data_IF_879178337550
#
_entry.id   IF_879178337550
#
_cell.length_a   1.000
_cell.length_b   1.000
_cell.length_c   1.000
_cell.angle_alpha   90.00
_cell.angle_beta   90.00
_cell.angle_gamma   90.00
#
_symmetry.space_group_name_H-M   'P 1'
#
loop_
_entity.id
_entity.type
_entity.pdbx_description
1 polymer ?
#
# COMPACT_ATOMS: atom_id res chain seq x y z
N UNK A 1 -30.81 8.01 -6.61
CA UNK A 1 -29.89 7.41 -7.08
C UNK A 1 -28.18 7.81 -6.60
N UNK A 2 -27.91 6.59 -6.78
CA UNK A 2 -26.34 7.00 -5.44
C UNK A 2 -25.06 6.91 -6.76
N UNK A 3 -24.87 8.08 -7.05
CA UNK A 3 -23.43 8.22 -7.92
C UNK A 3 -21.93 7.68 -7.39
N UNK A 4 -21.53 6.57 -8.39
CA UNK A 4 -20.45 5.66 -7.86
C UNK A 4 -19.06 7.05 -7.85
N UNK A 5 -18.34 7.10 -7.19
CA UNK A 5 -16.94 8.18 -6.79
C UNK A 5 -16.06 7.40 -8.29
N UNK A 6 -16.04 8.74 -8.85
CA UNK A 6 -14.83 8.28 -10.34
C UNK A 6 -13.45 8.44 -9.30
N UNK A 7 -13.24 8.33 -8.35
CA UNK A 7 -11.84 8.86 -7.91
C UNK A 7 -11.02 7.49 -7.65
N UNK A 8 -10.30 7.62 -7.42
CA UNK A 8 -9.00 6.45 -6.35
C UNK A 8 -8.99 6.98 -4.46
N UNK A 9 -9.31 5.92 -4.34
CA UNK A 9 -9.62 6.15 -2.17
C UNK A 9 -8.36 6.56 -1.60
N UNK A 10 -6.72 6.65 -2.64
CA UNK A 10 -6.13 7.70 -2.35
C UNK A 10 -6.35 9.41 -2.49
N UNK A 11 -7.27 9.54 -3.48
CA UNK A 11 -7.14 10.80 -3.60
C UNK A 11 -8.45 11.46 -2.90
N UNK A 12 -9.52 10.65 -2.13
CA UNK A 12 -10.54 10.75 -1.04
C UNK A 12 -10.03 11.33 0.24
N UNK A 13 -8.63 10.93 0.54
CA UNK A 13 -7.56 10.97 1.63
C UNK A 13 -7.16 12.08 1.39
N UNK A 14 -6.76 12.43 0.35
CA UNK A 14 -5.81 13.90 -0.18
C UNK A 14 -6.77 15.36 0.56
N UNK A 15 -8.16 14.85 -0.39
CA UNK A 15 -9.24 16.24 -0.36
C UNK A 15 -9.60 16.18 1.12
N UNK A 16 -9.67 15.42 1.66
CA UNK A 16 -10.15 14.98 3.07
C UNK A 16 -8.84 15.74 4.03
N UNK A 17 -7.62 15.12 3.79
CA UNK A 17 -7.02 16.20 4.69
C UNK A 17 -6.67 17.24 3.98
N UNK A 18 -7.06 17.90 3.34
CA UNK A 18 -7.02 19.37 2.50
C UNK A 18 -8.17 20.16 3.17
N UNK A 19 -9.37 19.51 3.42
CA UNK A 19 -10.37 20.02 3.97
C UNK A 19 -10.21 20.37 5.35
N UNK A 20 -10.05 19.59 6.09
CA UNK A 20 -9.33 19.73 7.58
C UNK A 20 -8.21 20.92 7.68
N UNK A 21 -7.15 21.19 6.68
CA UNK A 21 -6.31 21.97 7.05
C UNK A 21 -7.11 23.43 6.70
N UNK A 22 -7.89 23.66 5.26
CA UNK A 22 -8.31 24.57 5.21
C UNK A 22 -9.78 24.96 6.60
N UNK A 23 -10.29 23.73 7.27
CA UNK A 23 -10.86 24.26 8.67
C UNK A 23 -10.00 24.97 9.92
N UNK A 24 -9.40 24.20 10.19
CA UNK A 24 -7.71 24.23 10.89
C UNK A 24 -7.62 25.85 10.74
N UNK A 25 -7.13 26.23 8.78
CA UNK A 25 -7.03 27.83 8.79
C UNK A 25 -8.20 28.88 9.30
N UNK A 26 -9.44 28.05 8.95
CA UNK A 26 -10.76 29.34 9.31
C UNK A 26 -10.67 29.16 10.38
N UNK A 27 -10.08 28.60 11.78
CA UNK A 27 -10.08 28.52 13.37
C UNK A 27 -9.30 29.28 13.81
N UNK A 28 -8.54 29.86 13.02
CA UNK A 28 -7.27 30.97 14.04
C UNK A 28 -8.32 32.00 14.59
N UNK A 29 -7.67 32.35 15.71
CA UNK A 29 -8.63 33.58 16.15
C UNK A 29 -7.82 34.54 16.42
N UNK A 30 -8.28 35.83 16.13
CA UNK A 30 -7.92 37.11 16.05
C UNK A 30 -6.65 37.03 16.97
N UNK A 31 -5.25 37.60 16.36
CA UNK A 31 -4.39 38.29 16.93
C UNK A 31 -4.38 39.03 17.87
N UNK A 32 -4.87 38.83 18.96
CA UNK A 32 -4.97 40.11 20.27
C UNK A 32 -3.23 41.28 20.59
N UNK A 33 -3.60 41.92 20.08
CA UNK A 33 -2.41 43.11 20.30
C UNK A 33 -1.52 43.10 21.54
N UNK A 34 -1.62 42.19 22.47
CA UNK A 34 -0.87 41.52 23.63
C UNK A 34 -0.16 40.40 23.62
N UNK A 35 0.97 40.47 22.92
CA UNK A 35 2.41 39.37 23.13
C UNK A 35 2.34 38.20 24.32
N UNK A 36 1.33 37.53 24.86
CA UNK A 36 2.01 36.42 25.33
C UNK A 36 0.84 35.72 24.78
N UNK A 37 1.76 34.70 24.34
CA UNK A 37 1.69 33.13 23.77
C UNK A 37 1.15 32.26 25.16
N UNK A 38 -0.11 32.08 25.17
CA UNK A 38 -0.36 31.00 26.14
C UNK A 38 0.33 29.77 25.67
N UNK A 39 1.09 29.48 27.23
CA UNK A 39 1.83 28.06 27.27
C UNK A 39 0.95 26.78 26.97
N UNK A 40 -0.37 26.73 27.04
CA UNK A 40 -1.28 25.58 26.85
C UNK A 40 -1.20 25.30 25.77
N UNK A 41 -1.20 26.68 24.60
CA UNK A 41 -1.16 25.71 23.39
C UNK A 41 -0.36 25.03 22.75
N UNK A 42 0.77 25.63 22.49
CA UNK A 42 2.30 24.91 22.37
C UNK A 42 2.48 23.62 22.95
N UNK A 43 2.30 23.62 24.38
CA UNK A 43 2.33 22.34 25.04
C UNK A 43 1.54 21.14 24.03
N UNK A 44 0.19 21.45 23.79
CA UNK A 44 -0.85 20.55 23.07
C UNK A 44 -0.58 20.39 21.86
N UNK A 45 0.06 21.25 21.28
CA UNK A 45 0.30 20.82 19.67
C UNK A 45 1.46 20.10 19.47
N UNK A 46 2.62 20.30 20.63
CA UNK A 46 3.83 19.36 21.01
C UNK A 46 3.73 18.10 21.12
N UNK A 47 2.50 17.97 22.03
CA UNK A 47 1.89 16.37 22.35
C UNK A 47 1.19 15.83 21.16
N UNK A 48 0.19 16.47 20.36
CA UNK A 48 -0.68 16.07 19.07
C UNK A 48 0.57 15.92 17.92
N UNK A 49 1.88 16.12 17.71
CA UNK A 49 2.72 16.23 16.91
C UNK A 49 3.44 14.80 17.21
N UNK A 50 4.07 14.35 18.20
CA UNK A 50 4.55 13.62 19.02
C UNK A 50 3.77 11.97 18.81
N UNK A 51 2.56 11.92 18.99
CA UNK A 51 1.82 10.89 18.93
C UNK A 51 1.42 10.79 17.45
N UNK A 52 1.10 11.88 16.49
CA UNK A 52 1.12 11.95 15.50
C UNK A 52 2.35 10.95 14.10
N UNK A 53 3.62 11.30 15.07
CA UNK A 53 4.80 10.79 14.59
C UNK A 53 5.08 9.26 15.23
N UNK A 54 4.79 9.13 15.82
CA UNK A 54 4.93 7.55 16.88
C UNK A 54 3.80 6.84 16.30
N UNK A 55 2.41 7.05 15.79
CA UNK A 55 1.42 6.63 14.89
C UNK A 55 2.00 6.52 13.67
N UNK A 56 2.86 7.45 12.60
CA UNK A 56 3.49 7.04 11.58
C UNK A 56 4.49 6.16 11.75
N UNK A 57 5.13 5.69 12.78
CA UNK A 57 6.66 4.91 12.85
C UNK A 57 6.30 3.58 12.81
N UNK A 58 5.10 3.89 13.60
CA UNK A 58 4.43 1.89 13.98
C UNK A 58 3.71 1.51 12.12
N UNK A 59 2.80 2.64 11.55
CA UNK A 59 2.52 1.85 10.19
C UNK A 59 3.31 1.67 9.16
N UNK A 60 4.07 2.86 9.08
CA UNK A 60 5.13 3.19 7.83
C UNK A 60 5.92 1.65 7.73
N UNK A 61 6.41 0.96 8.82
CA UNK A 61 7.00 -0.14 8.52
C UNK A 61 5.56 -1.62 7.74
N UNK A 62 4.77 -1.38 8.05
CA UNK A 62 3.67 -2.26 7.67
C UNK A 62 3.21 -2.20 6.29
N UNK A 63 3.47 -0.74 5.97
CA UNK A 63 2.60 -0.21 4.87
C UNK A 63 3.28 -0.62 3.73
N UNK A 64 5.27 -0.58 3.77
CA UNK A 64 5.99 -0.83 3.20
C UNK A 64 6.13 -2.29 2.97
N UNK A 65 5.87 -3.26 3.91
CA UNK A 65 5.78 -4.85 3.97
C UNK A 65 4.91 -5.00 2.76
N UNK A 66 3.51 -4.56 2.75
CA UNK A 66 2.52 -5.21 1.74
C UNK A 66 3.08 -4.58 1.10
N UNK A 67 3.35 -3.42 0.47
CA UNK A 67 3.83 -2.94 -0.90
C UNK A 67 4.78 -3.90 -1.58
N UNK A 68 5.75 -4.12 -0.81
CA UNK A 68 6.93 -5.13 -1.40
C UNK A 68 6.20 -6.64 -1.50
N UNK A 69 5.40 -7.36 -1.06
CA UNK A 69 4.89 -8.10 -0.76
C UNK A 69 4.01 -8.61 -2.51
N UNK A 70 3.36 -7.00 -2.32
CA UNK A 70 2.35 -6.80 -3.43
C UNK A 70 3.45 -7.04 -5.32
N UNK A 71 4.26 -6.34 -4.98
CA UNK A 71 5.39 -5.88 -5.86
C UNK A 71 6.02 -7.28 -6.05
N UNK A 72 6.37 -8.22 -5.39
CA UNK A 72 6.84 -9.31 -5.52
C UNK A 72 5.57 -10.22 -6.29
N UNK A 73 4.51 -10.42 -5.72
CA UNK A 73 3.32 -11.22 -6.51
C UNK A 73 3.34 -10.81 -7.32
N UNK A 74 3.96 -9.15 -7.58
CA UNK A 74 3.05 -8.96 -9.96
C UNK A 74 4.44 -9.51 -10.62
N UNK A 75 5.79 -9.17 -9.95
CA UNK A 75 6.84 -9.81 -10.55
C UNK A 75 6.98 -11.22 -11.21
N UNK A 76 6.41 -11.85 -10.34
CA UNK A 76 5.97 -13.78 -10.04
C UNK A 76 4.89 -13.64 -11.04
N UNK A 77 3.89 -13.27 -11.27
CA UNK A 77 2.93 -13.67 -12.17
C UNK A 77 3.21 -13.13 -13.51
N UNK A 78 3.65 -11.79 -13.75
CA UNK A 78 4.58 -11.79 -15.34
C UNK A 78 5.87 -12.41 -15.45
N UNK A 79 6.46 -13.27 -14.12
CA UNK A 79 7.74 -14.13 -15.02
C UNK A 79 6.21 -15.44 -15.43
N UNK A 80 5.17 -15.53 -14.74
CA UNK A 80 4.43 -16.89 -15.21
C UNK A 80 3.51 -16.52 -16.73
N UNK A 81 3.40 -15.50 -17.15
CA UNK A 81 2.86 -15.29 -18.13
C UNK A 81 3.59 -15.41 -19.65
N UNK A 82 5.16 -14.84 -18.97
CA UNK A 82 6.05 -14.70 -20.02
C UNK A 82 6.72 -16.46 -20.34
N UNK A 83 6.63 -17.26 -19.43
CA UNK A 83 6.46 -18.59 -19.21
C UNK A 83 5.76 -18.81 -20.56
N UNK A 84 4.04 -18.56 -19.98
CA UNK A 84 2.98 -19.49 -21.01
C UNK A 84 3.29 -18.81 -22.12
N UNK A 85 3.73 -17.85 -22.58
CA UNK A 85 3.63 -17.20 -23.69
C UNK A 85 4.99 -18.53 -24.64
N UNK A 86 5.97 -18.19 -24.00
CA UNK A 86 7.23 -19.16 -24.47
C UNK A 86 6.28 -21.04 -24.75
N UNK A 87 5.35 -21.11 -23.62
CA UNK A 87 4.80 -22.75 -24.06
C UNK A 87 3.87 -22.56 -25.15
N UNK A 88 3.13 -21.26 -25.22
CA UNK A 88 1.97 -21.67 -26.45
C UNK A 88 2.71 -21.37 -27.78
N UNK A 89 3.39 -21.24 -28.11
CA UNK A 89 4.48 -20.69 -29.50
C UNK A 89 4.00 -22.40 -30.23
N UNK A 90 3.82 -22.48 -31.43
CA UNK A 90 3.41 -23.73 -32.12
C UNK A 90 4.95 -24.20 -32.17
N UNK A 91 4.64 -25.95 -32.31
CA UNK A 91 6.02 -26.70 -32.28
C UNK A 91 6.95 -26.29 -31.31
N UNK A 92 6.88 -25.53 -30.24
CA UNK A 92 7.67 -25.77 -29.49
C UNK A 92 8.20 -26.93 -28.53
N UNK A 93 7.17 -27.41 -28.34
CA UNK A 93 7.35 -28.72 -27.91
C UNK A 93 7.99 -29.91 -28.59
N UNK A 94 7.73 -29.88 -29.79
CA UNK A 94 8.11 -30.52 -31.41
C UNK A 94 9.91 -29.71 -31.12
N UNK A 95 10.22 -28.89 -31.35
CA UNK A 95 11.65 -28.47 -31.97
C UNK A 95 12.43 -28.41 -30.70
N UNK A 96 11.61 -28.16 -29.10
CA UNK A 96 12.61 -28.15 -28.11
C UNK A 96 11.85 -29.15 -26.77
N UNK A 97 11.96 -30.29 -26.88
CA UNK A 97 10.95 -30.93 -25.91
C UNK A 97 11.76 -30.71 -24.36
N UNK A 98 13.08 -30.89 -24.30
CA UNK A 98 13.78 -30.83 -23.06
C UNK A 98 13.11 -29.42 -22.31
N UNK A 99 13.64 -28.21 -23.43
CA UNK A 99 13.16 -27.30 -23.03
C UNK A 99 11.96 -26.91 -22.37
N UNK A 100 11.14 -27.70 -23.14
CA UNK A 100 9.74 -27.59 -23.02
C UNK A 100 9.20 -28.07 -21.39
N UNK A 101 10.11 -29.37 -21.59
CA UNK A 101 10.09 -29.97 -19.79
C UNK A 101 10.29 -29.00 -18.89
N UNK A 102 11.64 -29.07 -18.79
CA UNK A 102 12.58 -27.63 -17.77
C UNK A 102 11.36 -26.44 -17.70
N UNK A 103 10.61 -25.84 -18.18
CA UNK A 103 9.94 -24.92 -18.49
C UNK A 103 8.07 -25.49 -17.61
N UNK A 104 7.80 -25.86 -18.38
CA UNK A 104 6.63 -27.14 -17.42
C UNK A 104 7.33 -27.38 -15.78
N UNK A 105 8.29 -27.82 -15.58
CA UNK A 105 8.36 -27.58 -14.05
C UNK A 105 8.55 -26.32 -13.84
N UNK A 106 9.34 -25.27 -14.41
CA UNK A 106 9.91 -23.73 -13.48
C UNK A 106 7.98 -23.20 -13.73
N UNK A 107 7.57 -23.60 -14.31
CA UNK A 107 6.14 -23.07 -14.41
C UNK A 107 5.26 -23.56 -13.26
N UNK A 108 5.39 -24.48 -12.65
CA UNK A 108 4.87 -25.19 -11.46
C UNK A 108 5.41 -24.76 -10.33
N UNK A 109 6.71 -24.88 -10.43
CA UNK A 109 7.26 -23.85 -9.28
C UNK A 109 7.02 -22.37 -9.05
N UNK A 110 6.97 -21.79 -10.30
CA UNK A 110 6.19 -20.24 -10.08
C UNK A 110 4.57 -20.50 -9.74
N UNK A 111 4.32 -21.49 -9.94
CA UNK A 111 2.44 -21.38 -9.68
C UNK A 111 2.44 -21.55 -7.63
N UNK A 112 3.94 -22.50 -7.33
CA UNK A 112 3.70 -22.50 -5.96
C UNK A 112 4.44 -21.15 -5.01
N UNK A 113 4.96 -20.69 -5.64
CA UNK A 113 5.67 -19.32 -5.48
C UNK A 113 4.39 -17.99 -5.51
N UNK A 114 3.97 -17.56 -6.02
CA UNK A 114 2.89 -16.84 -6.56
C UNK A 114 1.91 -17.26 -5.13
N UNK A 115 0.95 -18.80 -4.95
CA UNK A 115 0.22 -18.99 -3.82
C UNK A 115 0.48 -18.58 -2.54
N UNK A 116 1.80 -18.89 -2.00
CA UNK A 116 3.09 -18.16 -1.05
C UNK A 116 3.14 -16.88 -1.03
N UNK A 117 3.46 -16.10 -2.35
CA UNK A 117 3.41 -14.90 -2.56
C UNK A 117 1.90 -14.05 -2.06
N UNK A 118 0.98 -14.72 -2.55
CA UNK A 118 -0.51 -14.07 -2.46
C UNK A 118 -0.88 -14.32 -0.93
N UNK A 119 -0.86 -15.14 0.07
CA UNK A 119 -1.15 -15.75 1.30
C UNK A 119 0.07 -14.78 2.04
N UNK A 120 1.43 -14.09 1.56
CA UNK A 120 1.79 -13.48 2.38
C UNK A 120 1.63 -11.80 2.08
N UNK A 121 1.32 -11.60 1.10
CA UNK A 121 0.49 -10.01 0.44
C UNK A 121 -0.41 -10.07 1.46
N UNK A 122 -1.60 -11.31 1.46
CA UNK A 122 -2.88 -10.74 2.45
C UNK A 122 -2.45 -10.55 3.75
N UNK A 123 -1.64 -11.49 4.35
CA UNK A 123 -1.13 -11.62 5.85
C UNK A 123 -0.73 -10.05 6.53
N UNK A 124 0.43 -9.66 5.31
CA UNK A 124 0.68 -8.37 5.32
C UNK A 124 -0.02 -7.23 5.51
N UNK A 125 -1.20 -7.02 4.47
CA UNK A 125 -2.51 -6.36 4.26
C UNK A 125 -3.39 -6.18 5.46
N UNK A 126 -3.33 -7.54 5.66
CA UNK A 126 -4.37 -7.48 7.08
C UNK A 126 -3.94 -6.55 8.22
N UNK A 127 -2.38 -7.30 8.28
CA UNK A 127 -1.68 -6.55 9.66
C UNK A 127 -1.69 -4.97 9.84
N UNK A 128 -1.58 -4.40 8.42
CA UNK A 128 -1.41 -2.89 8.09
C UNK A 128 -2.88 -2.72 8.61
N UNK A 129 -4.11 -3.09 8.02
CA UNK A 129 -5.53 -2.53 8.33
C UNK A 129 -5.92 -2.75 9.76
N UNK A 130 -5.58 -4.08 10.05
CA UNK A 130 -5.70 -3.97 11.80
C UNK A 130 -4.78 -3.02 12.24
N UNK A 131 -4.01 -3.22 11.90
CA UNK A 131 -2.92 -1.78 12.94
C UNK A 131 -3.27 -0.43 12.81
N UNK A 132 -3.86 0.20 11.65
CA UNK A 132 -4.97 1.08 11.15
C UNK A 132 -5.99 1.26 12.16
N UNK A 133 -6.98 -0.13 12.18
CA UNK A 133 -7.92 -0.07 12.75
C UNK A 133 -8.04 0.03 14.13
N UNK A 134 -6.60 -0.54 14.66
CA UNK A 134 -6.86 -0.46 16.50
C UNK A 134 -6.21 1.15 17.18
N UNK A 135 -5.90 2.21 16.23
CA UNK A 135 -5.74 3.57 16.43
C UNK A 135 -6.76 4.54 15.94
#
# INVERSE_FOLDING_TARGET
TVTPYEGNLDDYRTELLRAVRQQQKADKPARDKNGTLSHHTKSGQKHRKRNAAEKRAALTPLKQAAQLAEERLSELQSAQEKLQNILTRPNFFRDMPQKAQELAIKGRQLQIQIAAAEDNWLAAQEAYETALAEE
#
